data_IF_400766880541
#
_entry.id   IF_400766880541
#
_cell.length_a   1.000
_cell.length_b   1.000
_cell.length_c   1.000
_cell.angle_alpha   90.00
_cell.angle_beta   90.00
_cell.angle_gamma   90.00
#
_symmetry.space_group_name_H-M   'P 1'
#
loop_
_entity.id
_entity.type
_entity.pdbx_description
1 polymer ?
#
# COMPACT_ATOMS: atom_id res chain seq x y z
N UNK A 1 2.68 25.18 -5.80
CA UNK A 1 1.83 24.09 -4.89
C UNK A 1 2.26 24.28 -3.60
N UNK A 2 2.03 24.83 -2.82
CA UNK A 2 2.42 24.69 -0.82
C UNK A 2 1.48 23.46 -0.71
N UNK A 3 2.59 22.18 -0.27
CA UNK A 3 2.41 21.21 -0.28
C UNK A 3 2.64 20.88 1.36
N UNK A 4 1.56 21.22 2.40
CA UNK A 4 2.78 21.42 4.13
C UNK A 4 2.08 20.13 4.74
N UNK A 5 1.32 19.01 3.85
CA UNK A 5 0.81 17.82 4.25
C UNK A 5 1.38 17.06 3.31
N UNK A 6 2.98 16.81 4.18
CA UNK A 6 3.78 15.34 3.71
C UNK A 6 3.78 15.23 5.31
N UNK A 7 2.75 13.68 4.92
CA UNK A 7 2.40 12.72 6.01
C UNK A 7 3.46 11.85 6.58
N UNK A 8 4.58 11.50 5.20
CA UNK A 8 5.17 10.38 5.09
C UNK A 8 6.75 10.55 5.39
N UNK A 9 7.09 11.92 4.90
CA UNK A 9 8.67 12.54 4.84
C UNK A 9 9.25 12.99 6.14
N UNK A 10 10.22 13.08 6.32
CA UNK A 10 11.03 13.42 7.21
C UNK A 10 11.18 15.21 7.82
N UNK A 11 10.35 15.59 6.63
CA UNK A 11 10.88 17.38 6.89
C UNK A 11 9.92 18.39 6.40
N UNK A 12 8.77 19.10 7.08
CA UNK A 12 8.11 19.79 6.22
C UNK A 12 8.21 20.83 4.77
N UNK A 13 7.35 20.67 3.88
CA UNK A 13 7.63 21.36 2.56
C UNK A 13 8.87 20.70 1.73
N UNK A 14 9.26 19.16 1.51
CA UNK A 14 10.24 18.93 1.23
C UNK A 14 9.52 16.99 0.72
N UNK A 15 8.65 16.87 1.12
CA UNK A 15 7.37 15.92 0.14
C UNK A 15 7.83 15.65 -1.42
N UNK A 16 7.66 14.99 -1.94
CA UNK A 16 8.03 14.43 -3.23
C UNK A 16 6.46 13.92 -3.97
N UNK A 17 6.14 14.19 -5.21
CA UNK A 17 5.06 14.50 -5.76
C UNK A 17 5.00 13.40 -6.96
N UNK A 18 4.17 12.73 -7.57
CA UNK A 18 4.12 11.52 -8.26
C UNK A 18 2.19 11.99 -9.12
N UNK A 19 2.39 11.97 -10.07
CA UNK A 19 1.18 11.81 -11.17
C UNK A 19 1.39 10.92 -11.66
N UNK A 20 0.15 9.99 -11.87
CA UNK A 20 -0.42 8.91 -12.63
C UNK A 20 -1.35 9.49 -13.99
N UNK A 21 -1.19 9.51 -14.92
CA UNK A 21 -2.02 10.35 -15.73
C UNK A 21 -3.13 8.52 -16.32
N UNK A 22 -4.04 8.51 -16.02
CA UNK A 22 -4.88 7.28 -16.92
C UNK A 22 -6.02 7.87 -17.81
N UNK A 23 -5.48 7.59 -19.09
CA UNK A 23 -6.06 8.35 -19.75
C UNK A 23 -6.06 7.67 -21.09
N UNK A 24 -7.00 7.49 -22.25
CA UNK A 24 -7.04 7.09 -23.75
C UNK A 24 -8.12 5.59 -23.83
N UNK A 25 -7.38 4.38 -24.30
CA UNK A 25 -8.40 3.12 -24.67
C UNK A 25 -8.25 2.65 -23.60
N UNK A 26 -8.87 1.05 -23.46
CA UNK A 26 -7.96 0.46 -22.85
C UNK A 26 -7.35 -0.43 -22.95
N UNK A 27 -5.96 -0.44 -21.99
CA UNK A 27 -4.55 -0.83 -21.92
C UNK A 27 -4.88 -2.43 -21.72
N UNK A 28 -5.37 -2.73 -20.51
CA UNK A 28 -5.80 -3.97 -20.22
C UNK A 28 -7.14 -4.75 -19.50
N UNK A 29 -7.38 -5.73 -19.26
CA UNK A 29 -8.01 -6.10 -18.68
C UNK A 29 -7.68 -6.76 -17.10
N UNK A 30 -8.19 -6.25 -16.22
CA UNK A 30 -7.77 -6.62 -14.42
C UNK A 30 -8.84 -7.71 -13.88
N UNK A 31 -7.06 -8.55 -13.38
CA UNK A 31 -7.06 -9.38 -12.78
C UNK A 31 -8.28 -9.41 -11.76
N UNK A 32 -9.28 -10.70 -11.30
CA UNK A 32 -9.67 -10.04 -9.84
C UNK A 32 -9.83 -11.51 -9.25
N UNK A 33 -8.61 -12.42 -9.67
CA UNK A 33 -8.61 -13.68 -8.91
C UNK A 33 -7.05 -13.53 -8.10
N UNK A 34 -7.12 -13.75 -6.81
CA UNK A 34 -5.45 -13.48 -6.26
C UNK A 34 -4.58 -14.94 -6.39
N UNK A 35 -3.56 -14.58 -7.24
CA UNK A 35 -2.16 -16.00 -7.36
C UNK A 35 -1.97 -16.94 -6.10
N UNK A 36 -2.06 -18.40 -6.29
CA UNK A 36 -1.67 -19.04 -5.16
C UNK A 36 -0.62 -19.30 -5.45
N UNK A 37 0.58 -18.50 -4.90
CA UNK A 37 1.75 -18.19 -5.16
C UNK A 37 2.41 -17.86 -4.08
N UNK A 38 3.61 -18.71 -3.30
CA UNK A 38 4.31 -17.73 -2.14
C UNK A 38 5.72 -17.36 -3.08
N UNK A 39 5.25 -15.83 -2.19
CA UNK A 39 6.96 -14.85 -3.30
C UNK A 39 8.19 -15.27 -2.45
N UNK A 40 8.14 -15.94 -1.39
CA UNK A 40 8.94 -15.94 -0.31
C UNK A 40 10.05 -14.39 0.13
N UNK A 41 11.28 -14.39 0.96
CA UNK A 41 11.73 -13.29 1.52
C UNK A 41 10.80 -12.13 2.74
N UNK A 42 10.11 -13.15 2.76
CA UNK A 42 9.11 -11.99 4.14
C UNK A 42 8.05 -12.05 3.19
N UNK A 43 7.75 -11.49 1.96
CA UNK A 43 6.47 -11.75 1.21
C UNK A 43 5.16 -12.49 1.81
N UNK A 44 3.84 -12.25 2.02
CA UNK A 44 3.19 -13.60 2.23
C UNK A 44 1.82 -12.49 2.16
N UNK A 45 0.97 -13.22 2.42
CA UNK A 45 -0.62 -12.99 2.20
C UNK A 45 -1.09 -12.37 1.27
N UNK A 46 -0.79 -12.24 -0.10
CA UNK A 46 -1.58 -11.70 -1.17
C UNK A 46 -3.20 -11.84 -0.37
N UNK A 47 -3.39 -10.73 -0.95
CA UNK A 47 -4.91 -9.84 -0.67
C UNK A 47 -5.84 -8.65 -1.42
N UNK A 48 -6.54 -9.30 -2.66
CA UNK A 48 -7.19 -8.37 -3.75
C UNK A 48 -8.06 -6.84 -2.65
N UNK A 49 -7.57 -5.80 -3.24
CA UNK A 49 -8.64 -4.77 -2.53
C UNK A 49 -9.63 -4.52 -3.35
N UNK A 50 -9.30 -4.73 -4.92
CA UNK A 50 -9.84 -4.26 -5.85
C UNK A 50 -9.54 -5.09 -6.81
N UNK A 51 -10.35 -5.43 -8.26
CA UNK A 51 -9.83 -5.91 -9.29
C UNK A 51 -8.70 -5.03 -9.98
N UNK A 52 -7.96 -5.64 -10.25
CA UNK A 52 -6.46 -5.44 -10.36
C UNK A 52 -5.39 -3.97 -9.83
N UNK A 53 -5.66 -4.48 -8.28
CA UNK A 53 -5.04 -3.92 -7.02
C UNK A 53 -5.01 -4.77 -6.07
N UNK A 54 -3.43 -5.70 -5.98
CA UNK A 54 -3.34 -6.71 -5.31
C UNK A 54 -2.62 -5.52 -3.86
N UNK A 55 -3.05 -6.22 -2.89
CA UNK A 55 -2.17 -5.73 -1.21
C UNK A 55 -1.12 -7.39 -0.67
N UNK A 56 0.13 -6.76 -0.29
CA UNK A 56 1.40 -7.95 -0.01
C UNK A 56 1.79 -7.38 1.34
N UNK A 57 1.62 -8.47 1.84
CA UNK A 57 2.75 -8.29 3.40
C UNK A 57 3.41 -8.61 3.09
N UNK A 58 4.50 -7.22 3.59
CA UNK A 58 6.17 -7.14 3.36
C UNK A 58 6.29 -7.57 4.82
N UNK A 59 7.90 -8.01 4.86
CA UNK A 59 9.01 -7.94 5.97
C UNK A 59 8.86 -6.58 6.61
N UNK A 60 9.42 -6.55 7.99
CA UNK A 60 9.17 -5.07 8.67
C UNK A 60 9.91 -4.34 8.04
N UNK A 61 9.76 -3.22 7.99
CA UNK A 61 10.86 -1.68 7.66
C UNK A 61 11.53 -1.17 9.00
N UNK A 62 12.41 -1.76 9.03
CA UNK A 62 13.35 -1.11 10.36
C UNK A 62 14.26 -0.16 9.99
N UNK A 63 14.76 -0.18 8.61
CA UNK A 63 15.93 1.04 8.50
C UNK A 63 15.98 1.36 6.76
N UNK A 64 16.68 1.86 6.05
CA UNK A 64 16.49 2.30 4.81
C UNK A 64 17.05 1.35 4.21
N UNK A 65 18.09 0.28 4.46
CA UNK A 65 18.81 -1.00 4.01
C UNK A 65 17.37 -2.00 3.42
N UNK A 66 16.00 -1.59 4.12
CA UNK A 66 15.64 -2.86 3.57
C UNK A 66 14.59 -2.48 3.00
N UNK A 67 15.04 -1.17 2.12
CA UNK A 67 14.17 -0.61 0.52
C UNK A 67 14.57 -1.33 -0.39
N UNK A 68 15.86 -2.61 -0.05
CA UNK A 68 16.87 -3.57 -1.57
C UNK A 68 15.51 -4.75 -1.19
N UNK A 69 14.96 -4.66 -0.06
CA UNK A 69 13.42 -6.10 -0.44
C UNK A 69 12.46 -5.64 -1.35
N UNK A 70 12.53 -4.25 -2.06
CA UNK A 70 11.64 -3.76 -3.33
C UNK A 70 12.09 -4.31 -4.07
N UNK A 71 13.37 -4.17 -4.86
CA UNK A 71 14.22 -4.67 -6.04
C UNK A 71 13.56 -6.36 -6.01
N UNK A 72 14.45 -7.21 -4.91
CA UNK A 72 14.26 -8.78 -4.54
C UNK A 72 12.68 -8.87 -5.43
N UNK A 73 11.66 -7.92 -4.84
CA UNK A 73 10.60 -8.16 -5.30
C UNK A 73 10.14 -8.17 -6.26
N UNK A 74 10.34 -6.88 -6.95
CA UNK A 74 10.05 -6.83 -8.51
C UNK A 74 10.87 -7.72 -9.09
N UNK A 75 12.41 -8.19 -9.08
CA UNK A 75 13.02 -9.40 -9.78
C UNK A 75 12.06 -10.89 -9.79
N UNK A 76 11.30 -11.18 -8.69
CA UNK A 76 10.44 -12.39 -8.15
C UNK A 76 9.01 -12.31 -8.89
N UNK A 77 8.49 -10.98 -9.18
CA UNK A 77 7.15 -10.54 -9.96
C UNK A 77 7.68 -11.02 -11.42
N UNK A 78 8.57 -10.26 -11.86
CA UNK A 78 8.93 -10.33 -13.37
C UNK A 78 9.23 -11.95 -13.35
N UNK A 79 10.14 -12.80 -13.00
CA UNK A 79 9.98 -14.01 -12.71
C UNK A 79 8.59 -15.25 -12.82
N UNK A 80 7.60 -14.63 -12.29
CA UNK A 80 6.37 -14.99 -11.88
C UNK A 80 5.62 -14.90 -12.83
N UNK A 81 5.78 -13.64 -13.79
CA UNK A 81 5.21 -13.38 -15.17
C UNK A 81 5.33 -13.97 -15.78
N UNK A 82 6.61 -14.43 -16.37
CA UNK A 82 7.31 -15.18 -17.71
C UNK A 82 7.52 -16.57 -17.25
N UNK A 83 6.87 -17.07 -16.24
CA UNK A 83 6.38 -18.24 -15.48
C UNK A 83 5.29 -18.81 -15.83
N UNK A 84 4.13 -18.00 -15.53
CA UNK A 84 2.69 -18.37 -15.26
C UNK A 84 1.67 -17.56 -14.86
N UNK A 85 2.21 -15.74 -16.08
CA UNK A 85 1.40 -15.66 -15.96
C UNK A 85 0.75 -14.98 -14.62
N UNK A 86 0.89 -14.90 -13.37
CA UNK A 86 0.21 -14.52 -12.53
C UNK A 86 -0.03 -13.47 -11.91
N UNK A 87 0.91 -12.65 -12.45
CA UNK A 87 0.77 -11.15 -12.09
C UNK A 87 0.34 -10.44 -13.01
N UNK A 88 -0.47 -11.20 -14.23
CA UNK A 88 -0.93 -10.34 -15.49
C UNK A 88 -2.01 -9.69 -14.83
N UNK A 89 -2.88 -8.78 -15.21
CA UNK A 89 -4.06 -7.72 -14.67
C UNK A 89 -3.76 -7.21 -13.29
N UNK A 90 -2.71 -7.42 -12.88
CA UNK A 90 -2.67 -6.16 -11.14
C UNK A 90 -1.82 -5.37 -11.84
N UNK A 91 -2.39 -3.99 -12.46
CA UNK A 91 -1.41 -3.08 -12.50
C UNK A 91 -0.75 -2.06 -11.31
N UNK A 92 -1.24 -2.19 -9.95
CA UNK A 92 -0.66 -1.55 -8.83
C UNK A 92 -0.83 -3.09 -7.87
N UNK A 93 0.57 -2.82 -7.02
CA UNK A 93 1.03 -3.90 -6.05
C UNK A 93 1.07 -3.00 -5.07
N UNK A 94 0.49 -3.12 -3.53
CA UNK A 94 0.55 -2.03 -2.67
C UNK A 94 1.97 -3.17 -1.42
N UNK A 95 2.39 -3.03 -0.72
CA UNK A 95 3.33 -3.49 0.29
C UNK A 95 3.10 -2.94 1.18
N UNK A 96 2.44 -3.75 2.43
CA UNK A 96 2.34 -3.39 3.57
C UNK A 96 2.48 -4.40 5.17
N UNK A 97 2.42 -3.43 6.15
CA UNK A 97 2.42 -4.42 7.25
C UNK A 97 1.64 -5.50 7.55
N UNK A 98 0.29 -4.89 7.13
CA UNK A 98 -0.95 -5.83 7.51
C UNK A 98 -1.30 -5.82 5.99
N UNK A 99 -1.42 -6.85 4.71
CA UNK A 99 -2.34 -7.14 3.57
C UNK A 99 -4.03 -7.25 3.77
N UNK A 100 -4.28 -7.65 4.68
CA UNK A 100 -5.67 -7.97 5.35
C UNK A 100 -6.42 -6.64 5.59
N UNK A 101 -5.89 -5.81 6.44
CA UNK A 101 -6.53 -4.77 7.08
C UNK A 101 -6.55 -3.92 5.82
N UNK A 102 -5.20 -3.70 4.90
CA UNK A 102 -5.22 -2.77 3.51
C UNK A 102 -6.56 -3.15 2.62
N UNK A 103 -6.35 -4.86 2.26
CA UNK A 103 -7.45 -4.86 1.62
C UNK A 103 -8.81 -4.97 2.12
N UNK A 104 -9.28 -5.02 2.70
CA UNK A 104 -10.54 -5.43 3.94
C UNK A 104 -11.48 -4.14 3.39
N UNK A 105 -10.99 -2.85 3.61
CA UNK A 105 -11.97 -1.65 2.64
C UNK A 105 -11.44 -0.75 1.58
N UNK A 106 -12.30 -0.36 1.34
CA UNK A 106 -11.12 0.79 0.04
C UNK A 106 -10.48 2.17 1.39
N UNK A 107 -11.39 2.53 1.81
CA UNK A 107 -10.31 3.64 2.74
C UNK A 107 -9.73 2.90 3.44
N UNK A 108 -9.32 1.92 3.80
CA UNK A 108 -8.40 1.40 4.33
C UNK A 108 -7.28 1.39 3.59
N UNK A 109 -7.14 0.62 2.52
CA UNK A 109 -6.42 0.93 0.88
C UNK A 109 -6.09 2.70 0.84
N UNK A 110 -7.04 3.19 0.65
CA UNK A 110 -6.45 4.78 0.85
C UNK A 110 -5.60 5.34 1.99
N UNK A 111 -5.61 5.37 2.84
CA UNK A 111 -4.98 5.55 4.17
C UNK A 111 -4.18 4.85 4.42
N UNK A 112 -3.63 3.39 4.55
CA UNK A 112 -2.55 2.77 4.64
C UNK A 112 -1.68 3.57 3.29
N UNK A 113 -2.11 3.06 1.89
CA UNK A 113 -1.17 3.82 0.76
C UNK A 113 -0.50 4.73 0.78
N UNK A 114 -1.50 5.53 1.11
CA UNK A 114 -1.03 7.19 0.79
C UNK A 114 -0.99 8.18 1.35
N UNK A 115 -0.86 7.68 3.30
CA UNK A 115 -0.20 8.03 4.66
C UNK A 115 0.75 7.31 4.49
N UNK A 116 1.25 6.39 4.15
CA UNK A 116 3.01 6.03 4.37
C UNK A 116 4.19 6.01 3.32
N UNK A 117 3.35 5.92 2.23
CA UNK A 117 4.29 6.18 0.71
C UNK A 117 4.40 7.78 0.41
N UNK A 118 6.09 7.71 0.63
CA UNK A 118 7.09 8.69 -0.29
C UNK A 118 7.16 8.59 -1.58
N UNK A 119 6.59 8.98 -2.69
CA UNK A 119 7.12 8.66 -4.17
C UNK A 119 7.89 8.59 -4.67
N UNK A 120 8.64 9.67 -4.29
CA UNK A 120 10.43 9.52 -4.68
C UNK A 120 10.79 7.96 -3.76
N UNK A 121 10.45 7.72 -3.29
CA UNK A 121 11.05 6.64 -2.03
C UNK A 121 10.46 5.62 -2.20
N UNK A 122 9.61 5.47 -2.25
CA UNK A 122 8.37 4.26 -2.08
C UNK A 122 7.54 3.65 -3.31
N UNK A 123 8.09 4.02 -4.75
CA UNK A 123 7.20 3.86 -5.44
C UNK A 123 8.75 2.63 -6.46
N UNK A 124 8.34 1.62 -7.25
CA UNK A 124 9.06 1.00 -8.12
C UNK A 124 8.25 0.38 -9.12
N UNK A 125 8.93 -0.27 -9.92
CA UNK A 125 8.15 -0.54 -11.48
C UNK A 125 9.36 -2.11 -11.26
N UNK A 126 8.08 -3.06 -11.89
CA UNK A 126 9.13 -4.45 -12.16
C UNK A 126 9.42 -4.14 -13.73
N UNK A 127 10.20 -4.67 -14.04
CA UNK A 127 10.92 -4.17 -15.44
C UNK A 127 10.73 -2.31 -15.82
N UNK A 128 11.31 -2.04 -14.53
CA UNK A 128 11.29 -0.49 -15.00
C UNK A 128 12.53 0.14 -15.77
N UNK A 129 12.13 1.14 -16.56
CA UNK A 129 13.14 1.58 -17.28
C UNK A 129 12.90 3.14 -18.20
N UNK A 130 13.99 3.88 -17.96
CA UNK A 130 13.85 5.26 -18.43
C UNK A 130 13.77 5.17 -20.06
N UNK A 131 12.92 5.68 -20.70
CA UNK A 131 12.79 5.99 -22.12
C UNK A 131 12.86 7.68 -22.47
N UNK A 132 14.04 8.20 -22.74
CA UNK A 132 14.33 9.65 -22.82
C UNK A 132 14.66 9.82 -21.22
N UNK A 133 13.09 11.16 -21.10
CA UNK A 133 12.89 11.62 -19.60
C UNK A 133 11.87 11.09 -18.72
N UNK A 134 11.18 10.02 -19.81
CA UNK A 134 10.01 9.24 -18.52
C UNK A 134 10.51 7.68 -18.43
N UNK A 135 10.21 7.88 -17.07
CA UNK A 135 10.16 6.58 -16.39
C UNK A 135 9.01 5.92 -16.40
N UNK A 136 9.34 4.48 -16.60
CA UNK A 136 7.95 3.48 -16.41
C UNK A 136 8.59 2.15 -16.34
N UNK A 137 7.48 1.23 -15.81
CA UNK A 137 7.64 -0.13 -16.19
C UNK A 137 6.82 -0.90 -16.69
N UNK A 138 7.12 -2.26 -17.76
CA UNK A 138 6.46 -3.02 -18.19
C UNK A 138 5.41 -4.06 -17.54
N UNK A 139 5.92 -4.26 -16.39
CA UNK A 139 5.47 -5.05 -15.35
C UNK A 139 4.45 -4.24 -14.23
N UNK A 140 3.48 -4.66 -13.04
CA UNK A 140 3.05 -3.99 -12.33
C UNK A 140 3.81 -2.76 -11.92
N UNK A 141 2.94 -1.46 -11.38
CA UNK A 141 3.76 -0.68 -10.29
C UNK A 141 3.65 -1.10 -8.91
N UNK A 142 4.36 -0.90 -8.41
CA UNK A 142 4.42 -1.07 -6.83
C UNK A 142 4.93 0.00 -5.80
N UNK A 143 3.79 0.08 -4.83
CA UNK A 143 3.69 1.44 -3.46
C UNK A 143 4.60 0.34 -2.44
N UNK A 144 5.31 0.64 -1.87
CA UNK A 144 6.17 0.38 0.07
C UNK A 144 5.25 1.62 0.71
N UNK A 145 4.37 0.57 1.05
CA UNK A 145 3.09 1.32 2.09
C UNK A 145 3.52 0.56 3.87
N UNK A 146 4.46 -0.02 3.86
CA UNK A 146 5.39 -0.33 5.30
C UNK A 146 5.35 0.72 5.96
N UNK A 147 5.05 0.87 7.29
CA UNK A 147 5.20 1.87 8.47
C UNK A 147 6.95 2.25 8.56
N UNK A 148 7.78 3.14 8.04
CA UNK A 148 9.22 3.47 8.33
C UNK A 148 9.42 4.23 10.18
N UNK A 149 10.75 3.77 10.40
CA UNK A 149 10.70 4.37 11.57
C UNK A 149 10.19 5.74 11.98
N UNK A 150 10.12 6.63 11.48
CA UNK A 150 9.97 8.09 11.59
C UNK A 150 8.44 8.38 11.09
N UNK A 151 7.22 7.48 10.81
CA UNK A 151 6.36 7.49 10.63
C UNK A 151 5.75 7.45 12.30
N UNK A 152 4.41 8.66 12.36
CA UNK A 152 4.04 8.49 13.99
C UNK A 152 3.31 7.47 14.18
N UNK A 153 3.15 6.92 15.56
CA UNK A 153 2.92 6.02 15.94
C UNK A 153 1.09 5.91 15.91
N UNK A 154 0.38 4.88 15.35
CA UNK A 154 -1.12 5.19 15.19
C UNK A 154 -1.97 5.80 16.64
N UNK A 155 -2.69 6.13 16.01
CA UNK A 155 -3.86 6.67 17.19
C UNK A 155 -4.37 5.43 17.51
N UNK A 156 -4.44 4.50 18.39
CA UNK A 156 -5.38 3.55 18.99
C UNK A 156 -6.20 4.32 20.26
N UNK A 157 -7.46 3.91 19.85
CA UNK A 157 -8.28 4.07 20.95
C UNK A 157 -7.96 3.29 22.56
N UNK A 158 -7.49 4.10 23.76
CA UNK A 158 -7.96 3.03 24.46
C UNK A 158 -9.09 2.21 25.07
N UNK A 159 -9.07 1.18 24.83
CA UNK A 159 -9.93 -0.15 25.07
C UNK A 159 -10.96 0.36 26.48
N UNK A 160 -10.11 0.74 27.87
CA UNK A 160 -11.46 0.79 29.06
C UNK A 160 -11.75 2.09 28.89
N UNK A 161 -11.22 3.38 28.01
CA UNK A 161 -11.85 4.85 27.42
C UNK A 161 -13.32 4.31 26.52
N UNK A 162 -12.88 2.97 25.73
CA UNK A 162 -13.90 3.14 24.49
C UNK A 162 -15.52 2.28 25.16
N UNK A 163 -14.76 1.29 26.34
CA UNK A 163 -15.89 0.78 27.09
C UNK A 163 -16.86 1.52 27.83
N UNK A 164 -16.05 2.76 28.46
CA UNK A 164 -16.71 3.06 29.48
C UNK A 164 -17.74 4.25 28.61
N UNK A 165 -17.26 4.97 27.17
CA UNK A 165 -17.80 5.12 26.59
C UNK A 165 -19.11 4.38 25.86
N UNK A 166 -19.00 3.18 25.59
CA UNK A 166 -20.00 2.15 24.70
C UNK A 166 -21.10 2.15 26.19
N UNK A 167 -20.64 2.53 27.35
CA UNK A 167 -21.68 1.96 28.79
C UNK A 167 -22.42 3.03 28.67
N UNK A 168 -22.30 4.66 28.59
CA UNK A 168 -23.13 5.52 28.14
C UNK A 168 -24.52 5.50 27.41
N UNK A 169 -24.06 5.19 26.18
CA UNK A 169 -24.99 4.61 25.05
C UNK A 169 -25.66 3.59 25.19
N UNK A 170 -25.28 2.54 26.55
CA UNK A 170 -25.90 1.25 26.51
C UNK A 170 -27.41 1.55 27.07
N UNK A 171 -28.76 0.56 26.58
CA UNK A 171 -29.96 0.94 27.43
C UNK A 171 -30.11 1.20 28.90
N UNK A 172 -30.64 3.01 29.05
CA UNK A 172 -30.94 3.67 30.29
C UNK A 172 -29.79 3.96 30.71
N UNK A 173 -28.62 3.94 29.46
CA UNK A 173 -27.61 5.05 29.64
C UNK A 173 -27.81 6.41 29.80
N UNK A 174 -26.56 7.91 29.94
CA UNK A 174 -27.36 9.10 30.02
C UNK A 174 -27.52 9.25 28.30
N UNK A 175 -26.70 8.83 27.28
CA UNK A 175 -26.49 8.62 26.17
C UNK A 175 -26.91 7.95 25.28
N UNK A 176 -27.97 7.07 25.44
CA UNK A 176 -28.62 6.29 24.82
C UNK A 176 -29.97 6.65 23.85
N UNK A 177 -29.82 6.15 22.65
CA UNK A 177 -30.12 6.70 21.58
C UNK A 177 -29.78 7.90 20.78
N UNK A 178 -28.47 8.32 21.42
CA UNK A 178 -27.64 9.90 20.89
C UNK A 178 -26.56 9.07 20.27
N UNK A 179 -26.04 8.21 21.20
CA UNK A 179 -23.96 7.32 20.27
C UNK A 179 -24.79 5.46 20.28
#
# INVERSE_FOLDING_TARGET
TMDTLDYSGVTINRGSKLVVAAAGEKKRSLANTVPGIDIGDGFSDLRMVRSGILSIRGPAFQNEDDRASMEKLCHRISEQMKRDRAFEGWPLIIVSDDSEFCARTFDNFLWVTFTRSNPSHDVYGVDSSYTFKHWGCSGPLIIDARRKPHHAPPLDSDPEISQRVDALGAPGGPLHGII
#
